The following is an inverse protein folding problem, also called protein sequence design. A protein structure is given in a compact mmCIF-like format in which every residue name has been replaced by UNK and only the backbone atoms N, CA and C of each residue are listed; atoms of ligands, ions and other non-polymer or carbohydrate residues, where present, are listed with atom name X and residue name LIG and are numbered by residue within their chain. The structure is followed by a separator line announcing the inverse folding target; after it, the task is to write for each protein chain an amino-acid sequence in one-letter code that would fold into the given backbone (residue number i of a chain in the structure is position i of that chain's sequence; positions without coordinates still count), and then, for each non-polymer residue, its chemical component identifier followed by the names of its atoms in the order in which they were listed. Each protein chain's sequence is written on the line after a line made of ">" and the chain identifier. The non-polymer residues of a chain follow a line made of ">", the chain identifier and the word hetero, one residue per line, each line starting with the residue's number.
data_IF_217897752324
#
_entry.id   IF_217897752324
#
_cell.length_a   1.000
_cell.length_b   1.000
_cell.length_c   1.000
_cell.angle_alpha   90.00
_cell.angle_beta   90.00
_cell.angle_gamma   90.00
#
_symmetry.space_group_name_H-M   'P 1'
#
loop_
_entity.id
_entity.type
_entity.pdbx_description
1 polymer ?
#
# COMPACT_ATOMS: atom_id res chain seq x y z
N UNK A 1 -19.25 0.94 -5.88
CA UNK A 1 -18.83 1.64 -4.49
C UNK A 1 -17.95 3.17 -4.04
N UNK A 2 -18.25 3.79 -3.38
CA UNK A 2 -17.19 4.85 -3.40
C UNK A 2 -16.90 5.18 -1.73
N UNK A 3 -15.74 5.44 -1.08
CA UNK A 3 -16.04 4.99 0.42
C UNK A 3 -15.42 6.70 0.41
N UNK A 4 -16.86 6.87 1.86
CA UNK A 4 -16.76 8.21 2.40
C UNK A 4 -15.36 8.93 3.23
N UNK A 5 -14.62 7.41 3.81
CA UNK A 5 -13.90 7.86 4.26
C UNK A 5 -12.09 7.55 4.03
N UNK A 6 -12.41 8.06 2.27
CA UNK A 6 -11.34 8.10 1.56
C UNK A 6 -11.39 9.80 1.10
N UNK A 7 -11.67 10.59 1.41
CA UNK A 7 -12.26 11.88 0.93
C UNK A 7 -10.56 12.48 2.42
N UNK A 8 -10.16 12.10 2.46
CA UNK A 8 -8.70 13.24 2.78
C UNK A 8 -8.46 14.68 2.95
N UNK A 9 -8.57 15.39 4.05
CA UNK A 9 -8.16 16.30 4.17
C UNK A 9 -6.71 16.88 3.41
N UNK A 10 -6.90 17.96 2.64
CA UNK A 10 -5.06 17.88 1.84
C UNK A 10 -4.94 17.25 0.35
N UNK A 11 -6.51 16.34 0.18
CA UNK A 11 -5.91 15.72 -0.82
C UNK A 11 -6.20 17.09 -2.35
N UNK A 12 -4.65 16.72 -3.17
CA UNK A 12 -5.42 17.72 -3.84
C UNK A 12 -5.90 17.79 -4.84
N UNK A 13 -6.70 18.91 -5.44
CA UNK A 13 -8.19 18.74 -5.98
C UNK A 13 -7.72 18.09 -8.00
N UNK A 14 -6.78 18.04 -8.63
CA UNK A 14 -6.58 16.93 -9.66
C UNK A 14 -7.10 15.68 -8.81
N UNK A 15 -6.43 15.30 -8.04
CA UNK A 15 -6.70 13.49 -7.57
C UNK A 15 -8.32 13.45 -7.17
N UNK A 16 -9.03 14.76 -6.79
CA UNK A 16 -10.84 14.34 -6.13
C UNK A 16 -10.94 14.96 -7.76
N UNK A 17 -10.75 15.26 -8.36
CA UNK A 17 -11.38 16.26 -10.29
C UNK A 17 -10.98 14.28 -10.57
N UNK A 18 -10.30 13.86 -10.84
CA UNK A 18 -10.04 12.30 -11.87
C UNK A 18 -10.94 11.39 -11.10
N UNK A 19 -11.26 11.29 -9.74
CA UNK A 19 -11.77 10.18 -8.81
C UNK A 19 -13.22 10.76 -9.52
N UNK A 20 -14.07 12.08 -8.99
CA UNK A 20 -15.39 12.43 -9.76
C UNK A 20 -15.61 11.77 -11.34
N UNK A 21 -14.50 12.29 -12.15
CA UNK A 21 -14.56 11.77 -13.11
C UNK A 21 -14.43 10.31 -13.49
N UNK A 22 -13.83 9.46 -12.55
CA UNK A 22 -13.74 7.87 -12.90
C UNK A 22 -15.24 7.82 -12.82
N UNK A 23 -15.78 8.45 -11.21
CA UNK A 23 -17.59 7.59 -11.19
C UNK A 23 -18.12 7.90 -12.30
N UNK A 24 -18.59 8.89 -13.26
CA UNK A 24 -18.56 9.43 -14.34
C UNK A 24 -18.55 8.39 -15.54
N UNK A 25 -17.54 7.85 -15.59
CA UNK A 25 -17.16 6.86 -16.65
C UNK A 25 -17.59 5.13 -16.25
N UNK A 26 -17.62 5.58 -15.38
CA UNK A 26 -18.50 4.38 -14.72
C UNK A 26 -19.88 4.33 -14.56
N UNK A 27 -20.58 5.17 -14.31
CA UNK A 27 -21.76 5.46 -14.81
C UNK A 27 -22.27 5.56 -15.84
N UNK A 28 -21.30 6.11 -16.69
CA UNK A 28 -21.96 5.72 -18.21
C UNK A 28 -21.82 4.89 -19.06
N UNK A 29 -20.97 4.14 -18.68
CA UNK A 29 -20.59 2.68 -18.48
C UNK A 29 -21.79 1.53 -18.49
N UNK A 30 -22.89 2.43 -17.63
CA UNK A 30 -23.77 1.37 -16.74
C UNK A 30 -23.71 0.95 -15.42
N UNK A 31 -22.90 1.76 -14.99
CA UNK A 31 -22.23 1.19 -13.02
C UNK A 31 -23.58 2.27 -12.63
N UNK A 32 -23.92 1.49 -11.21
CA UNK A 32 -25.15 2.38 -10.33
C UNK A 32 -23.82 2.74 -9.25
N UNK A 33 -23.91 4.02 -9.24
CA UNK A 33 -22.54 4.68 -8.28
C UNK A 33 -23.36 4.47 -6.73
N UNK A 34 -22.62 4.14 -5.81
CA UNK A 34 -23.14 3.93 -4.58
C UNK A 34 -22.35 4.36 -3.30
N UNK A 35 -22.98 5.39 -2.59
CA UNK A 35 -21.72 5.62 -1.16
C UNK A 35 -21.68 4.35 -0.61
N UNK A 36 -20.47 4.39 0.12
CA UNK A 36 -20.03 2.97 1.05
C UNK A 36 -19.09 3.59 2.68
N UNK A 37 -19.37 2.79 3.50
CA UNK A 37 -18.43 3.57 4.81
C UNK A 37 -17.76 2.42 5.33
N UNK A 38 -16.32 2.56 5.25
CA UNK A 38 -15.00 1.73 5.99
C UNK A 38 -14.88 2.49 6.79
N UNK A 39 -15.08 2.85 7.97
CA UNK A 39 -15.12 3.42 8.76
C UNK A 39 -13.43 2.98 9.86
N UNK A 40 -12.97 2.03 9.20
CA UNK A 40 -11.35 1.38 10.21
C UNK A 40 -10.30 1.78 9.38
N UNK A 41 -10.59 2.31 7.73
CA UNK A 41 -9.75 2.16 7.43
C UNK A 41 -8.74 3.29 7.39
N UNK A 42 -9.28 4.71 8.48
CA UNK A 42 -7.87 5.44 8.58
C UNK A 42 -7.37 4.82 9.56
N UNK A 43 -7.47 3.67 9.45
CA UNK A 43 -6.28 3.10 10.82
C UNK A 43 -5.40 1.70 10.01
N UNK A 44 -5.23 1.58 8.87
CA UNK A 44 -4.91 0.64 7.78
C UNK A 44 -3.46 0.94 8.17
N UNK A 45 -2.84 2.30 7.72
CA UNK A 45 -1.76 2.98 7.28
C UNK A 45 -0.91 2.34 8.98
N UNK A 46 -1.43 2.76 10.18
CA UNK A 46 -0.95 2.51 11.74
C UNK A 46 -0.49 0.81 11.78
N UNK A 47 -2.04 -0.23 11.25
CA UNK A 47 -2.30 -1.56 11.51
C UNK A 47 -1.01 -1.73 10.17
N UNK A 48 -0.74 -1.12 9.29
CA UNK A 48 0.47 -2.19 8.20
C UNK A 48 1.77 -2.10 8.32
N UNK A 49 2.08 -0.61 9.18
CA UNK A 49 3.31 0.10 9.35
C UNK A 49 4.15 -1.06 10.67
N UNK A 50 3.05 -1.55 11.58
CA UNK A 50 2.73 -2.38 12.73
C UNK A 50 3.26 -4.30 12.11
N UNK A 51 2.53 -4.27 11.04
CA UNK A 51 2.24 -5.98 10.81
C UNK A 51 3.42 -6.31 9.87
N UNK A 52 3.96 -5.33 9.05
CA UNK A 52 4.57 -5.38 7.67
C UNK A 52 6.14 -5.57 8.25
N UNK A 53 6.53 -4.45 9.19
CA UNK A 53 7.83 -4.66 9.70
C UNK A 53 8.32 -5.80 10.78
N UNK A 54 6.94 -5.95 11.26
CA UNK A 54 7.04 -7.35 12.29
C UNK A 54 7.47 -8.56 11.44
N UNK A 55 6.72 -8.38 10.36
CA UNK A 55 6.80 -10.39 9.73
C UNK A 55 7.98 -9.93 8.53
N UNK A 56 8.31 -9.03 8.36
CA UNK A 56 9.52 -8.60 7.58
C UNK A 56 11.09 -9.07 8.86
N UNK A 57 11.09 -8.68 9.97
CA UNK A 57 11.84 -9.05 11.08
C UNK A 57 11.70 -10.51 11.42
N UNK A 58 11.25 -11.15 10.90
CA UNK A 58 11.10 -12.69 11.17
C UNK A 58 11.38 -12.83 9.79
N UNK A 59 10.84 -12.69 8.64
CA UNK A 59 11.07 -13.25 7.46
C UNK A 59 12.90 -13.19 6.80
N UNK A 60 13.29 -11.51 7.54
CA UNK A 60 14.76 -11.58 7.03
C UNK A 60 15.40 -11.85 8.12
N UNK A 61 15.23 -12.53 8.99
CA UNK A 61 16.02 -13.23 10.02
C UNK A 61 17.38 -14.41 9.38
N UNK A 62 16.44 -15.11 8.51
CA UNK A 62 17.34 -16.20 7.46
C UNK A 62 18.65 -15.58 6.72
N UNK A 63 18.11 -14.36 6.70
CA UNK A 63 19.87 -13.75 5.80
C UNK A 63 21.21 -13.34 7.43
N UNK A 64 21.99 -14.71 6.82
CA UNK A 64 22.51 -14.47 8.35
C UNK A 64 24.27 -14.89 7.29
N UNK A 65 24.25 -14.94 6.16
CA UNK A 65 25.50 -15.25 5.47
C UNK A 65 26.36 -17.17 5.57
N UNK A 66 25.79 -17.76 6.78
CA UNK A 66 25.67 -18.95 6.85
C UNK A 66 25.65 -20.00 5.46
N UNK A 67 24.12 -19.80 4.91
CA UNK A 67 23.52 -20.99 3.74
C UNK A 67 24.11 -20.25 2.44
N UNK A 68 24.40 -19.01 2.38
CA UNK A 68 23.98 -17.94 0.83
C UNK A 68 24.07 -16.67 1.32
N UNK A 69 24.41 -16.16 0.36
CA UNK A 69 24.21 -14.25 0.17
C UNK A 69 25.63 -13.82 0.82
N UNK A 70 25.99 -12.72 1.34
CA UNK A 70 26.91 -12.06 1.75
C UNK A 70 26.78 -12.52 2.89
N UNK A 71 28.47 -12.69 3.36
CA UNK A 71 28.91 -12.49 4.49
C UNK A 71 30.11 -11.99 5.09
N UNK A 72 30.41 -11.15 6.18
CA UNK A 72 31.24 -9.90 6.36
C UNK A 72 32.40 -11.37 6.42
N UNK A 73 33.69 -9.82 6.52
CA UNK A 73 35.30 -10.51 6.58
C UNK A 73 34.78 -10.37 8.42
N UNK A 74 35.81 -11.52 8.55
CA UNK A 74 36.07 -11.87 10.29
C UNK A 74 37.49 -11.29 10.56
N UNK A 75 37.38 -10.34 11.55
CA UNK A 75 38.73 -10.66 12.26
C UNK A 75 39.42 -11.61 13.18
N UNK A 76 40.62 -11.69 13.73
CA UNK A 76 40.92 -12.32 14.71
C UNK A 76 39.96 -12.06 16.01
N UNK A 77 39.56 -13.19 16.71
CA UNK A 77 39.02 -12.81 18.07
C UNK A 77 37.40 -12.89 17.89
N UNK A 78 36.83 -12.65 15.88
CA UNK A 78 35.56 -12.57 16.28
C UNK A 78 35.00 -13.87 16.65
N UNK A 79 33.49 -14.11 16.78
CA UNK A 79 32.68 -15.01 17.14
C UNK A 79 31.52 -15.57 15.99
N UNK A 80 30.66 -16.03 16.09
CA UNK A 80 29.41 -16.62 15.42
C UNK A 80 28.92 -15.09 15.63
N UNK A 81 28.65 -14.95 17.04
CA UNK A 81 27.63 -13.24 16.94
C UNK A 81 28.27 -12.21 16.16
N UNK A 82 29.25 -11.79 15.76
CA UNK A 82 30.00 -10.74 15.10
C UNK A 82 29.94 -11.26 14.26
N UNK A 83 29.86 -12.27 13.33
CA UNK A 83 29.96 -12.47 11.74
C UNK A 83 28.03 -12.40 11.75
N UNK A 84 27.47 -12.63 12.31
CA UNK A 84 26.13 -12.62 12.38
C UNK A 84 25.39 -11.07 12.26
N UNK A 85 26.16 -10.22 13.37
CA UNK A 85 25.92 -8.68 13.41
C UNK A 85 26.58 -8.17 12.12
N UNK A 86 28.01 -8.13 11.46
CA UNK A 86 28.52 -7.67 10.87
C UNK A 86 28.14 -7.69 9.65
N UNK A 87 27.65 -9.29 9.11
CA UNK A 87 26.71 -9.93 7.64
C UNK A 87 26.01 -9.23 7.72
N UNK A 88 24.67 -8.46 8.51
CA UNK A 88 23.34 -8.26 8.78
C UNK A 88 23.80 -6.57 8.68
N UNK A 89 24.32 -5.97 9.37
CA UNK A 89 25.17 -4.23 9.18
C UNK A 89 25.33 -4.07 8.01
N UNK A 90 26.15 -4.89 7.57
CA UNK A 90 26.72 -4.41 6.15
C UNK A 90 25.73 -5.16 4.65
N UNK A 91 25.22 -5.53 4.96
CA UNK A 91 24.77 -6.72 4.25
C UNK A 91 23.09 -5.53 4.18
N UNK A 92 22.62 -5.60 4.64
CA UNK A 92 20.96 -4.39 4.85
C UNK A 92 21.25 -3.03 4.67
N UNK A 93 20.97 -1.80 3.81
CA UNK A 93 20.55 -0.96 3.82
C UNK A 93 19.68 -0.21 5.00
N UNK A 94 19.63 1.09 4.91
CA UNK A 94 19.09 1.93 5.89
C UNK A 94 17.65 1.64 6.46
N UNK A 95 17.03 1.69 5.29
CA UNK A 95 15.25 1.28 5.75
C UNK A 95 14.81 -0.18 6.19
N UNK A 96 15.92 -1.39 5.50
CA UNK A 96 15.27 -2.92 6.14
C UNK A 96 16.04 -2.72 7.34
N UNK A 97 16.98 -2.16 7.53
CA UNK A 97 17.52 -1.96 9.37
C UNK A 97 16.65 -1.18 9.69
N UNK A 98 15.67 -0.24 9.44
CA UNK A 98 14.73 0.39 10.34
C UNK A 98 13.50 -0.24 10.28
N UNK A 99 12.75 -0.95 9.69
CA UNK A 99 11.86 -2.15 9.65
C UNK A 99 12.18 -3.16 10.54
N UNK A 100 13.46 -4.04 10.49
CA UNK A 100 13.80 -4.81 11.26
C UNK A 100 13.36 -4.53 12.80
N UNK A 101 14.67 -3.31 13.29
CA UNK A 101 14.48 -2.53 14.36
C UNK A 101 12.97 -2.64 15.34
N UNK A 102 12.03 -1.86 14.04
CA UNK A 102 10.85 -1.76 14.36
C UNK A 102 9.90 -3.21 14.91
N UNK A 103 10.50 -4.00 14.16
CA UNK A 103 9.81 -5.19 13.92
C UNK A 103 10.02 -6.13 15.23
N UNK A 104 11.13 -5.94 15.25
CA UNK A 104 11.55 -6.81 16.34
C UNK A 104 11.33 -6.07 18.16
N UNK A 105 11.07 -4.87 18.08
CA UNK A 105 10.27 -4.08 19.01
C UNK A 105 8.90 -4.45 19.24
N UNK A 106 8.21 -4.29 18.40
CA UNK A 106 6.96 -4.66 18.52
C UNK A 106 6.52 -6.18 18.64
N UNK A 107 7.44 -6.78 18.01
CA UNK A 107 7.25 -8.30 18.47
C UNK A 107 8.29 -8.88 20.07
N UNK A 108 8.76 -7.87 20.78
CA UNK A 108 9.20 -7.91 22.00
C UNK A 108 8.70 -8.31 23.35
N UNK A 109 8.59 -9.21 24.18
CA UNK A 109 7.85 -9.88 25.32
C UNK A 109 7.46 -8.12 26.20
N UNK A 110 6.20 -8.06 26.51
CA UNK A 110 5.75 -6.82 27.02
C UNK A 110 5.01 -5.62 25.84
N UNK A 111 5.66 -5.79 25.04
CA UNK A 111 4.96 -4.81 23.21
C UNK A 111 4.34 -5.23 22.49
N UNK A 112 4.11 -7.03 22.49
CA UNK A 112 3.44 -7.85 21.24
C UNK A 112 2.25 -7.44 21.03
N UNK A 113 1.57 -7.60 22.58
CA UNK A 113 -0.32 -7.28 22.61
C UNK A 113 -0.22 -6.23 22.52
N UNK A 114 0.16 -4.75 23.10
CA UNK A 114 0.48 -3.85 22.60
C UNK A 114 0.09 -3.29 20.96
N UNK A 115 0.98 -3.65 20.16
CA UNK A 115 1.49 -3.83 18.86
C UNK A 115 0.57 -4.72 18.09
N UNK A 116 1.45 -5.40 17.97
CA UNK A 116 1.57 -6.81 17.15
C UNK A 116 -0.05 -7.02 16.71
N UNK A 117 -0.57 -7.70 17.90
CA UNK A 117 -1.86 -7.79 18.07
C UNK A 117 -3.08 -6.80 18.12
N UNK A 118 -2.97 -5.90 18.99
CA UNK A 118 -3.53 -4.93 18.49
C UNK A 118 -3.78 -4.29 16.89
N UNK A 119 -2.69 -4.18 16.08
CA UNK A 119 -2.41 -4.37 14.49
C UNK A 119 -3.39 -5.37 13.90
N UNK A 120 -3.33 -6.46 14.21
CA UNK A 120 -3.96 -7.56 14.21
C UNK A 120 -5.56 -7.58 14.18
N UNK A 121 -6.10 -7.23 15.30
CA UNK A 121 -7.43 -6.71 15.77
C UNK A 121 -8.11 -5.85 14.24
N UNK A 122 -7.10 -4.45 14.38
CA UNK A 122 -7.41 -3.74 13.57
C UNK A 122 -7.71 -4.17 12.03
N UNK A 123 -6.73 -5.06 11.54
CA UNK A 123 -6.80 -5.96 10.03
C UNK A 123 -8.02 -6.49 10.20
N UNK A 124 -8.66 -7.17 11.28
CA UNK A 124 -9.71 -8.13 11.09
C UNK A 124 -10.82 -6.97 11.51
N UNK A 125 -10.60 -5.91 11.66
CA UNK A 125 -12.04 -4.92 11.82
C UNK A 125 -12.08 -4.54 10.25
N UNK A 126 -10.87 -3.87 9.72
CA UNK A 126 -10.94 -3.61 7.90
C UNK A 126 -11.23 -4.47 7.06
N UNK A 127 -11.33 -5.93 7.30
CA UNK A 127 -11.48 -6.79 6.10
C UNK A 127 -13.24 -7.03 6.40
N UNK A 128 -13.37 -6.95 7.99
CA UNK A 128 -14.96 -6.49 8.31
C UNK A 128 -15.56 -5.53 7.02
N UNK A 129 -15.04 -4.26 7.08
CA UNK A 129 -15.52 -3.23 6.81
C UNK A 129 -15.90 -3.46 5.06
N UNK A 130 -15.07 -3.89 4.43
CA UNK A 130 -15.09 -4.45 2.83
C UNK A 130 -15.88 -5.26 2.89
N UNK A 131 -16.18 -6.69 3.24
CA UNK A 131 -17.11 -7.68 4.06
C UNK A 131 -18.64 -7.13 3.95
N UNK A 132 -18.47 -6.50 4.84
CA UNK A 132 -20.11 -6.00 4.68
C UNK A 132 -19.87 -4.73 3.67
N UNK A 133 -19.54 -4.35 3.09
CA UNK A 133 -20.06 -3.54 1.99
C UNK A 133 -20.66 -4.43 0.86
N UNK A 134 -19.13 -5.31 0.63
CA UNK A 134 -19.68 -6.35 -0.46
C UNK A 134 -20.93 -7.10 -0.39
N UNK A 135 -21.07 -7.31 1.41
CA UNK A 135 -22.79 -8.22 1.51
C UNK A 135 -23.81 -7.15 0.63
N UNK A 136 -23.64 -5.61 1.24
CA UNK A 136 -24.77 -4.82 0.73
C UNK A 136 -25.27 -5.22 -0.81
N UNK A 137 -24.15 -5.66 -1.72
CA UNK A 137 -24.34 -5.75 -3.33
C UNK A 137 -23.47 -4.68 -3.90
N UNK A 138 -22.42 -4.51 -3.71
CA UNK A 138 -21.46 -3.80 -3.98
C UNK A 138 -20.65 -4.60 -4.80
N UNK A 139 -20.24 -4.60 -5.85
CA UNK A 139 -19.33 -5.39 -6.90
C UNK A 139 -17.85 -4.91 -6.95
N UNK A 140 -17.71 -3.86 -7.12
CA UNK A 140 -16.38 -3.14 -7.11
C UNK A 140 -16.22 -2.16 -6.14
N UNK A 141 -14.96 -1.46 -5.23
CA UNK A 141 -14.77 -0.26 -5.14
C UNK A 141 -13.59 0.81 -5.96
N UNK A 142 -14.39 1.84 -5.73
CA UNK A 142 -13.61 3.25 -6.84
C UNK A 142 -13.02 3.96 -5.78
N UNK A 143 -11.41 4.32 -6.25
CA UNK A 143 -10.72 5.01 -5.44
C UNK A 143 -9.66 5.70 -6.45
N UNK A 144 -9.00 6.75 -5.81
CA UNK A 144 -7.55 7.27 -5.84
C UNK A 144 -6.77 6.04 -5.99
N UNK A 145 -5.87 5.89 -6.83
CA UNK A 145 -4.50 4.51 -7.00
C UNK A 145 -3.17 4.97 -5.82
N UNK A 146 -3.33 6.53 -5.98
CA UNK A 146 -2.23 7.10 -5.15
C UNK A 146 -2.94 8.45 -4.64
N UNK A 147 -2.25 9.61 -3.28
CA UNK A 147 -2.72 10.59 -2.99
C UNK A 147 -2.10 11.60 -3.93
N UNK A 148 -0.87 11.50 -4.82
CA UNK A 148 -1.00 12.26 -5.90
C UNK A 148 0.09 11.66 -7.01
N UNK A 149 0.43 12.98 -7.89
CA UNK A 149 1.44 11.94 -9.07
C UNK A 149 2.89 11.50 -8.61
N UNK A 150 3.69 10.91 -9.48
CA UNK A 150 4.86 10.69 -9.12
C UNK A 150 6.02 11.62 -8.82
N UNK A 151 6.84 11.76 -7.55
CA UNK A 151 7.87 12.82 -7.17
C UNK A 151 9.23 12.66 -7.83
N UNK A 152 9.90 13.22 -8.13
CA UNK A 152 11.01 13.07 -8.65
C UNK A 152 12.18 12.39 -7.80
N UNK A 153 12.91 11.70 -8.36
CA UNK A 153 14.44 11.16 -7.71
C UNK A 153 15.06 12.05 -6.54
N UNK A 154 15.15 11.65 -5.60
CA UNK A 154 15.52 12.42 -4.78
C UNK A 154 14.47 13.45 -3.95
N UNK A 155 13.77 13.78 -4.50
CA UNK A 155 12.56 14.87 -3.81
C UNK A 155 12.56 14.25 -2.21
N UNK A 156 12.26 12.83 -2.19
CA UNK A 156 11.50 12.20 -0.95
C UNK A 156 13.05 11.83 -0.30
N UNK A 157 14.41 12.02 -0.74
CA UNK A 157 15.29 11.25 0.20
C UNK A 157 15.49 11.73 1.50
N UNK A 158 14.79 13.12 1.54
CA UNK A 158 15.21 13.59 3.25
C UNK A 158 13.71 14.27 3.63
N UNK A 159 12.71 13.51 3.08
CA UNK A 159 11.48 13.43 3.62
C UNK A 159 11.50 12.62 4.83
N UNK A 160 10.61 12.79 5.64
CA UNK A 160 9.92 12.11 7.09
C UNK A 160 9.58 10.65 6.29
N UNK A 161 10.15 9.38 7.20
CA UNK A 161 9.63 8.34 6.03
C UNK A 161 8.00 8.05 6.57
N UNK A 162 7.50 8.68 7.72
CA UNK A 162 5.60 9.13 7.39
C UNK A 162 5.26 9.68 6.51
N UNK A 163 5.72 10.81 5.93
CA UNK A 163 5.59 11.39 4.77
C UNK A 163 5.64 10.45 3.35
N UNK A 164 6.36 9.49 3.44
CA UNK A 164 6.33 8.92 2.16
C UNK A 164 5.29 7.85 2.44
N UNK A 165 5.32 7.02 3.95
CA UNK A 165 4.53 6.14 4.07
C UNK A 165 2.78 6.60 3.77
N UNK A 166 2.49 7.88 3.46
CA UNK A 166 0.96 8.20 3.26
C UNK A 166 0.95 7.93 1.66
N UNK A 167 2.08 7.66 1.06
CA UNK A 167 1.62 7.55 -0.56
C UNK A 167 0.74 6.45 -1.01
N UNK A 168 0.92 5.36 0.57
CA UNK A 168 0.65 4.11 0.31
C UNK A 168 -1.03 4.20 1.17
N UNK A 169 -1.61 5.29 1.37
CA UNK A 169 -3.15 5.31 1.99
C UNK A 169 -4.18 5.04 1.35
N UNK A 170 -4.02 4.76 -0.08
CA UNK A 170 -5.05 4.03 -0.38
C UNK A 170 -5.36 2.71 -1.22
N UNK A 171 -3.74 1.60 -0.62
CA UNK A 171 -3.34 0.53 -0.98
C UNK A 171 -2.92 -0.60 0.15
N UNK A 172 -2.53 0.20 0.79
CA UNK A 172 -2.18 -1.01 1.90
C UNK A 172 -3.74 -1.78 2.61
N UNK A 173 -4.47 -0.45 2.50
CA UNK A 173 -5.98 -1.08 3.13
C UNK A 173 -6.42 -2.60 2.48
N UNK A 174 -5.96 -2.73 0.82
CA UNK A 174 -6.66 -3.61 0.02
C UNK A 174 -5.56 -4.84 0.59
N UNK A 175 -3.95 -5.03 0.96
CA UNK A 175 -3.46 -5.68 1.28
C UNK A 175 -3.72 -6.39 2.65
N UNK A 176 -3.98 -5.77 3.78
CA UNK A 176 -4.76 -6.04 4.82
C UNK A 176 -6.01 -6.40 4.93
N UNK A 177 -7.28 -6.40 3.99
CA UNK A 177 -8.13 -7.08 3.60
C UNK A 177 -8.00 -8.19 2.87
N UNK A 178 -6.82 -8.66 2.42
CA UNK A 178 -6.64 -9.76 1.81
C UNK A 178 -7.58 -9.45 0.20
N UNK A 179 -7.88 -8.30 -0.87
CA UNK A 179 -8.63 -8.32 -1.82
C UNK A 179 -7.46 -8.47 -2.67
N UNK A 180 -8.26 -8.44 -3.95
CA UNK A 180 -7.64 -7.93 -5.72
C UNK A 180 -8.19 -6.41 -5.47
N UNK A 181 -7.13 -5.83 -5.93
CA UNK A 181 -7.08 -4.21 -6.69
C UNK A 181 -6.27 -4.08 -7.77
N UNK A 182 -6.86 -3.26 -8.79
CA UNK A 182 -6.50 -3.29 -9.73
C UNK A 182 -5.99 -1.55 -10.00
N UNK A 183 -5.06 -0.68 -10.57
CA UNK A 183 -4.63 0.50 -10.97
C UNK A 183 -4.71 0.35 -12.28
N UNK A 184 -6.17 1.24 -13.10
CA UNK A 184 -5.49 2.17 -14.52
C UNK A 184 -5.63 3.51 -14.47
N UNK A 185 -4.58 3.65 -15.59
CA UNK A 185 -4.12 5.36 -15.45
C UNK A 185 -5.71 5.75 -16.06
N UNK A 186 -5.88 6.85 -15.90
CA UNK A 186 -7.05 7.58 -16.38
C UNK A 186 -7.03 8.99 -16.47
N UNK A 187 -5.91 9.38 -16.00
CA UNK A 187 -5.68 11.07 -16.08
C UNK A 187 -3.77 11.86 -16.25
N UNK A 188 -4.36 12.91 -16.90
CA UNK A 188 -2.20 13.43 -15.88
C UNK A 188 -2.40 14.47 -15.04
N UNK A 189 -1.23 14.64 -14.41
CA UNK A 189 -1.38 16.13 -13.31
C UNK A 189 -1.42 17.54 -14.16
N UNK A 190 -1.46 18.32 -13.47
CA UNK A 190 -0.94 19.46 -13.84
C UNK A 190 0.54 19.76 -14.72
N UNK A 191 1.31 19.10 -14.26
CA UNK A 191 2.61 18.49 -15.29
C UNK A 191 2.71 17.70 -16.22
N UNK A 192 2.00 16.92 -16.32
CA UNK A 192 1.69 15.96 -17.49
C UNK A 192 2.22 14.66 -17.35
N UNK A 193 2.29 14.26 -15.27
CA UNK A 193 2.06 12.45 -15.09
C UNK A 193 1.09 11.96 -14.97
N UNK A 194 1.45 10.87 -15.22
CA UNK A 194 0.14 9.73 -14.67
C UNK A 194 -0.70 9.45 -13.30
N UNK A 195 -2.30 9.90 -13.35
CA UNK A 195 -2.86 9.37 -12.28
C UNK A 195 -3.61 8.58 -12.96
N UNK A 196 -3.24 7.31 -11.38
CA UNK A 196 -4.15 6.46 -11.70
C UNK A 196 -5.28 5.89 -10.74
N UNK A 197 -6.80 5.30 -10.93
CA UNK A 197 -7.78 4.85 -10.49
C UNK A 197 -7.19 3.27 -10.07
N UNK A 198 -8.08 3.27 -8.77
CA UNK A 198 -7.95 2.15 -8.08
C UNK A 198 -9.29 1.43 -7.85
N UNK A 199 -9.66 -0.12 -8.57
CA UNK A 199 -10.58 -0.68 -8.77
C UNK A 199 -10.53 -1.69 -7.50
N UNK A 200 -11.08 -2.13 -6.37
CA UNK A 200 -10.83 -3.44 -5.44
C UNK A 200 -11.56 -4.23 -5.55
N UNK A 201 -12.31 -5.12 -5.99
CA UNK A 201 -13.10 -6.66 -5.99
C UNK A 201 -12.88 -7.24 -4.84
N UNK A 202 -13.83 -8.51 -4.95
CA UNK A 202 -14.41 -8.80 -4.01
C UNK A 202 -13.17 -10.44 -4.02
N UNK A 203 -13.03 -11.33 -3.07
CA UNK A 203 -11.88 -12.25 -2.98
C UNK A 203 -12.13 -13.34 -4.11
N UNK A 204 -11.13 -13.65 -4.99
CA UNK A 204 -11.09 -14.59 -6.30
C UNK A 204 -12.14 -14.10 -7.03
N UNK A 205 -12.63 -13.07 -7.25
CA UNK A 205 -13.06 -12.08 -8.20
C UNK A 205 -12.85 -11.36 -8.98
N UNK A 206 -11.79 -12.14 -9.72
CA UNK A 206 -10.28 -10.99 -10.46
C UNK A 206 -10.98 -10.68 -12.02
N UNK A 207 -11.88 -11.87 -12.36
CA UNK A 207 -12.26 -11.97 -13.56
C UNK A 207 -12.87 -10.52 -13.71
N UNK A 208 -14.24 -10.72 -13.04
CA UNK A 208 -15.33 -9.29 -13.02
C UNK A 208 -14.55 -7.99 -12.62
N UNK A 209 -13.55 -8.06 -11.89
CA UNK A 209 -12.59 -7.30 -11.61
C UNK A 209 -12.28 -6.27 -12.53
N UNK A 210 -11.10 -7.58 -13.82
CA UNK A 210 -10.58 -7.04 -15.05
C UNK A 210 -11.86 -6.93 -15.73
N UNK A 211 -13.22 -7.31 -16.13
CA UNK A 211 -14.43 -6.39 -16.89
C UNK A 211 -14.30 -5.20 -16.80
N UNK A 212 -14.46 -4.73 -15.21
CA UNK A 212 -14.75 -3.64 -14.90
C UNK A 212 -13.85 -2.69 -15.27
N UNK A 213 -12.56 -3.14 -14.52
CA UNK A 213 -11.35 -2.28 -15.35
C UNK A 213 -11.14 -1.92 -16.68
N UNK A 214 -11.90 -3.02 -17.86
CA UNK A 214 -11.75 -2.48 -19.22
C UNK A 214 -12.83 -1.68 -19.58
N UNK A 215 -13.99 -1.33 -18.83
CA UNK A 215 -14.81 -0.61 -18.95
C UNK A 215 -14.20 0.93 -18.80
N UNK A 216 -13.53 0.49 -17.68
CA UNK A 216 -13.13 1.74 -16.92
C UNK A 216 -11.86 2.77 -18.03
N UNK A 217 -10.97 1.68 -18.56
CA UNK A 217 -10.02 1.76 -19.07
C UNK A 217 -10.38 2.33 -20.61
N UNK A 218 -11.38 1.29 -21.37
CA UNK A 218 -11.91 1.92 -22.24
C UNK A 218 -12.74 3.20 -21.97
N UNK A 219 -13.10 4.02 -21.38
CA UNK A 219 -14.26 5.36 -20.86
C UNK A 219 -12.76 5.99 -21.16
N UNK A 220 -11.40 6.03 -20.35
CA UNK A 220 -10.60 6.85 -19.39
C UNK A 220 -9.59 7.54 -21.05
N UNK A 221 -9.84 6.25 -22.23
CA UNK A 221 -9.10 6.43 -23.37
C UNK A 221 -7.40 6.68 -23.27
N UNK A 222 -6.66 6.31 -21.73
CA UNK A 222 -5.65 6.62 -22.17
C UNK A 222 -4.49 6.08 -22.83
N UNK A 223 -3.60 7.03 -23.53
CA UNK A 223 -2.78 7.25 -24.38
C UNK A 223 -1.56 7.77 -24.29
N UNK A 224 -1.45 8.36 -23.48
CA UNK A 224 -0.17 9.48 -22.97
C UNK A 224 0.78 8.66 -22.82
N UNK A 225 1.69 9.15 -23.44
CA UNK A 225 3.57 8.66 -23.19
C UNK A 225 4.39 9.71 -23.14
N UNK A 226 5.18 9.23 -21.91
CA UNK A 226 5.94 10.11 -21.53
C UNK A 226 6.60 10.55 -22.81
N UNK A 227 6.92 11.89 -23.31
CA UNK A 227 8.35 12.55 -24.03
C UNK A 227 9.87 11.93 -23.81
N UNK A 228 9.59 12.02 -22.45
CA UNK A 228 11.18 11.39 -21.95
C UNK A 228 10.77 10.64 -20.62
N UNK A 229 11.22 9.48 -20.84
CA UNK A 229 11.55 8.00 -20.08
C UNK A 229 12.62 7.88 -19.48
N UNK A 230 13.15 8.85 -18.51
CA UNK A 230 14.62 8.75 -17.81
C UNK A 230 15.22 10.44 -18.44
#
# INVERSE_FOLDING_TARGET
>A
GIPREYRLEGTPAEIEALWEEGKAMLADAGAKIVDISLPHTKYALPAYYVIAPAEASSNLARYDGVRYGRRAKLAAGDGITEMYEKTRAEGFGAEVQRRVMVGTYVLSAGFYDAYYNRARRVRALIKRDFDEAFAQGVDAILTPATPSSAFGLGEMADADPVQMYLNDVFTVTVNLAGLPGISVPAGLDAKGLPLGLQLIGKPWEEADLLNTAYALERAAGFVSKPEKWW
#
